data_IF_469802838486
#
_entry.id   IF_469802838486
#
_cell.length_a   1.000
_cell.length_b   1.000
_cell.length_c   1.000
_cell.angle_alpha   90.00
_cell.angle_beta   90.00
_cell.angle_gamma   90.00
#
_symmetry.space_group_name_H-M   'P 1'
#
loop_
_entity.id
_entity.type
_entity.pdbx_description
1 polymer ?
#
# COMPACT_ATOMS: atom_id res chain seq x y z
N UNK A 1 15.50 -4.68 -21.52
CA UNK A 1 15.01 -3.23 -21.48
C UNK A 1 13.83 -2.55 -20.20
N UNK A 2 14.39 -1.51 -20.42
CA UNK A 2 13.76 -0.49 -18.80
C UNK A 2 11.97 -0.54 -19.74
N UNK A 3 11.13 -0.92 -18.94
CA UNK A 3 9.53 -1.15 -19.02
C UNK A 3 9.18 -0.19 -18.84
N UNK A 4 10.14 0.77 -18.18
CA UNK A 4 9.26 2.48 -17.66
C UNK A 4 9.10 2.67 -19.29
N UNK A 5 10.62 2.94 -19.83
CA UNK A 5 10.70 3.85 -21.19
C UNK A 5 9.64 3.03 -22.34
N UNK A 6 9.28 2.01 -22.13
CA UNK A 6 8.13 1.37 -22.71
C UNK A 6 6.91 1.88 -23.19
N UNK A 7 6.60 1.94 -21.57
CA UNK A 7 4.90 2.55 -21.23
C UNK A 7 4.77 3.71 -21.20
N UNK A 8 6.00 4.80 -20.86
CA UNK A 8 5.72 6.33 -20.39
C UNK A 8 5.35 7.32 -21.54
N UNK A 9 5.20 7.03 -22.90
CA UNK A 9 4.27 7.57 -23.54
C UNK A 9 3.23 6.93 -24.35
N UNK A 10 2.71 6.21 -23.48
CA UNK A 10 0.95 6.06 -23.70
C UNK A 10 0.25 7.33 -22.97
N UNK A 11 -0.55 7.52 -24.49
CA UNK A 11 -1.82 8.39 -23.69
C UNK A 11 -2.78 7.89 -23.98
N UNK A 12 -4.37 8.12 -22.67
CA UNK A 12 -5.24 8.29 -22.56
C UNK A 12 -5.93 8.70 -24.48
N UNK A 13 -7.13 8.19 -24.83
CA UNK A 13 -7.54 8.85 -25.83
C UNK A 13 -8.05 9.45 -25.26
N UNK A 14 -8.19 10.67 -26.65
CA UNK A 14 -9.16 12.31 -26.72
C UNK A 14 -10.47 12.08 -26.43
N UNK A 15 -10.84 11.03 -26.97
CA UNK A 15 -12.08 10.59 -26.75
C UNK A 15 -12.70 9.97 -25.46
N UNK A 16 -12.03 9.48 -24.26
CA UNK A 16 -12.00 9.36 -23.19
C UNK A 16 -11.72 10.82 -22.15
N UNK A 17 -11.11 11.71 -22.83
CA UNK A 17 -10.91 12.86 -22.01
C UNK A 17 -12.03 13.33 -22.34
N UNK A 18 -12.54 13.74 -23.50
CA UNK A 18 -14.29 14.22 -23.67
C UNK A 18 -15.47 13.75 -22.99
N UNK A 19 -15.32 12.39 -22.80
CA UNK A 19 -16.23 11.55 -21.82
C UNK A 19 -16.00 11.84 -20.66
N UNK A 20 -15.04 12.30 -20.30
CA UNK A 20 -14.62 12.55 -18.69
C UNK A 20 -15.27 13.90 -18.53
N UNK A 21 -14.94 14.82 -19.42
CA UNK A 21 -15.28 15.89 -19.37
C UNK A 21 -17.22 16.16 -19.53
N UNK A 22 -17.61 15.45 -20.26
CA UNK A 22 -18.63 15.48 -20.73
C UNK A 22 -19.43 14.74 -19.29
N UNK A 23 -19.35 13.82 -18.69
CA UNK A 23 -19.51 13.27 -17.48
C UNK A 23 -19.90 14.34 -16.26
N UNK A 24 -18.60 15.05 -16.12
CA UNK A 24 -18.03 15.28 -14.93
C UNK A 24 -17.64 14.90 -14.07
N UNK A 25 -16.88 13.85 -14.28
CA UNK A 25 -15.95 13.30 -13.86
C UNK A 25 -14.19 13.47 -13.83
N UNK A 26 -13.59 13.53 -13.10
CA UNK A 26 -12.16 13.16 -12.75
C UNK A 26 -11.18 12.29 -14.29
N UNK A 27 -10.65 13.42 -15.52
CA UNK A 27 -10.20 12.64 -16.05
C UNK A 27 -9.26 11.78 -15.83
N UNK A 28 -9.28 10.23 -15.88
CA UNK A 28 -8.23 9.45 -15.10
C UNK A 28 -6.76 9.68 -15.49
N UNK A 29 -6.30 9.79 -14.09
CA UNK A 29 -4.61 10.99 -14.29
C UNK A 29 -3.84 9.24 -14.70
N UNK A 30 -3.23 9.65 -15.96
CA UNK A 30 -2.00 8.60 -15.98
C UNK A 30 -0.64 8.96 -15.54
N UNK A 31 -0.35 8.47 -14.30
CA UNK A 31 1.12 8.69 -13.42
C UNK A 31 1.92 8.78 -14.87
N UNK A 32 3.15 9.71 -14.94
CA UNK A 32 4.36 9.80 -15.80
C UNK A 32 5.72 10.03 -15.26
N UNK A 33 5.47 10.39 -13.92
CA UNK A 33 6.54 10.55 -13.04
C UNK A 33 6.81 9.50 -11.43
N UNK A 34 8.03 9.63 -11.00
CA UNK A 34 7.98 8.80 -9.38
C UNK A 34 7.25 9.94 -8.53
N UNK A 35 7.47 10.95 -8.83
CA UNK A 35 6.73 11.76 -7.53
C UNK A 35 4.70 11.71 -7.78
N UNK A 36 4.83 11.69 -9.13
CA UNK A 36 3.07 11.32 -9.36
C UNK A 36 2.68 9.74 -8.96
N UNK A 37 3.84 8.60 -9.09
CA UNK A 37 3.71 7.68 -8.75
C UNK A 37 3.26 7.56 -7.63
N UNK A 38 4.19 8.00 -6.25
CA UNK A 38 4.72 7.59 -4.91
C UNK A 38 3.21 8.93 -4.86
N UNK A 39 3.12 9.91 -4.58
CA UNK A 39 1.25 10.50 -4.66
C UNK A 39 0.38 9.93 -4.81
N UNK A 40 0.25 8.92 -5.82
CA UNK A 40 -0.43 8.02 -6.07
C UNK A 40 -1.17 6.89 -4.96
N UNK A 41 0.39 6.54 -4.50
CA UNK A 41 0.17 5.50 -3.37
C UNK A 41 -0.03 6.07 -2.61
N UNK A 42 0.47 7.31 -1.81
CA UNK A 42 0.43 7.55 -0.68
C UNK A 42 -1.01 8.53 -0.60
N UNK A 43 -1.72 8.56 -1.25
CA UNK A 43 -3.15 9.45 -1.29
C UNK A 43 -4.38 8.83 0.01
N UNK A 44 -4.39 10.29 0.49
CA UNK A 44 -5.11 10.01 2.25
C UNK A 44 -6.38 9.59 1.27
N UNK A 45 -7.16 9.97 0.33
CA UNK A 45 -8.54 9.41 -0.48
C UNK A 45 -8.13 8.46 -1.22
N UNK A 46 -7.73 7.39 -0.63
CA UNK A 46 -7.11 6.21 -1.74
C UNK A 46 -8.89 5.18 -1.99
N UNK A 47 -10.09 5.56 -1.13
CA UNK A 47 -11.25 4.58 -1.71
C UNK A 47 -11.95 5.44 -2.38
N UNK A 48 -11.82 6.55 -2.88
CA UNK A 48 -12.82 6.94 -3.39
C UNK A 48 -13.36 6.89 -4.82
N UNK A 49 -12.48 6.43 -5.37
CA UNK A 49 -12.50 5.78 -6.73
C UNK A 49 -12.65 4.24 -6.60
N UNK A 50 -11.84 3.56 -6.40
CA UNK A 50 -11.59 2.24 -5.97
C UNK A 50 -13.09 1.52 -5.23
N UNK A 51 -13.27 1.91 -4.49
CA UNK A 51 -14.91 1.58 -3.77
C UNK A 51 -15.70 1.48 -5.04
N UNK A 52 -15.63 2.47 -5.41
CA UNK A 52 -17.25 2.73 -6.65
C UNK A 52 -17.19 1.92 -7.81
N UNK A 53 -16.13 1.42 -8.14
CA UNK A 53 -15.70 0.46 -9.32
C UNK A 53 -14.98 -1.03 -8.79
N UNK A 54 -15.41 -1.00 -7.76
CA UNK A 54 -14.99 -2.87 -7.13
C UNK A 54 -13.13 -2.78 -7.99
N UNK A 55 -12.25 -2.19 -7.54
CA UNK A 55 -11.10 -1.94 -8.23
C UNK A 55 -10.01 -1.87 -6.84
N UNK A 56 -8.90 -2.20 -6.47
CA UNK A 56 -7.96 -2.35 -5.99
C UNK A 56 -7.63 -0.26 -5.57
N UNK A 57 -6.90 -0.18 -4.88
CA UNK A 57 -6.43 1.14 -4.65
C UNK A 57 -4.92 1.05 -5.19
N UNK A 58 -4.17 2.20 -5.72
CA UNK A 58 -2.62 1.77 -6.15
C UNK A 58 -2.10 1.80 -4.47
N UNK A 59 -2.19 1.67 -3.11
CA UNK A 59 -1.77 1.76 -2.25
C UNK A 59 -1.80 0.29 -1.93
N UNK A 60 -2.72 -0.19 -2.22
CA UNK A 60 -3.22 -2.11 -2.09
C UNK A 60 -2.55 -2.69 -2.97
N UNK A 61 -2.31 -2.55 -4.03
CA UNK A 61 -1.09 -2.97 -5.21
C UNK A 61 -0.28 -2.80 -5.02
N UNK A 62 0.69 -1.24 -4.80
CA UNK A 62 2.04 -1.45 -4.23
C UNK A 62 2.13 -2.45 -2.45
N UNK A 63 1.06 -2.42 -1.52
CA UNK A 63 1.26 -2.59 -0.49
C UNK A 63 1.72 -4.57 -1.12
N UNK A 64 1.16 -5.14 -1.85
CA UNK A 64 0.86 -6.37 -2.36
C UNK A 64 2.55 -6.50 -3.16
N UNK A 65 2.82 -5.67 -3.55
CA UNK A 65 4.08 -5.78 -4.43
C UNK A 65 5.27 -5.60 -2.62
N UNK A 66 5.39 -5.23 -2.29
CA UNK A 66 6.45 -5.05 -0.99
C UNK A 66 5.87 -6.12 -0.54
N UNK A 67 4.81 -7.25 -0.13
CA UNK A 67 4.65 -8.03 0.57
C UNK A 67 5.72 -9.47 -0.34
N UNK A 68 5.55 -8.98 -1.71
CA UNK A 68 5.89 -10.17 -2.41
C UNK A 68 7.31 -9.76 -2.96
N UNK A 69 7.99 -8.65 -2.38
CA UNK A 69 9.57 -8.88 -2.18
C UNK A 69 10.13 -9.06 -1.05
N UNK A 70 9.14 -9.88 -0.09
CA UNK A 70 9.85 -10.28 0.96
C UNK A 70 9.71 -9.09 1.82
N UNK A 71 9.93 -8.03 2.04
CA UNK A 71 9.69 -6.80 3.12
C UNK A 71 8.50 -7.33 4.11
N UNK A 72 8.97 -7.46 5.41
CA UNK A 72 8.16 -7.47 6.58
C UNK A 72 7.45 -7.15 7.12
N UNK A 73 7.47 -5.71 6.75
CA UNK A 73 6.56 -4.20 7.05
C UNK A 73 7.00 -3.33 6.07
N UNK A 74 6.14 -2.20 6.35
CA UNK A 74 6.27 -0.83 5.75
C UNK A 74 5.61 0.06 6.60
N UNK A 75 6.00 1.28 6.89
CA UNK A 75 5.77 2.95 7.20
C UNK A 75 4.81 3.67 5.84
N UNK A 76 3.34 3.96 6.56
CA UNK A 76 3.02 4.62 5.60
C UNK A 76 2.09 6.06 6.18
N UNK A 77 1.90 7.26 6.02
CA UNK A 77 1.32 8.21 6.20
C UNK A 77 -0.71 7.75 7.22
N UNK A 78 -0.64 8.28 8.33
CA UNK A 78 -1.93 7.93 8.38
C UNK A 78 -3.30 8.91 7.46
N UNK A 79 -4.46 8.22 7.29
CA UNK A 79 -5.15 8.89 6.14
C UNK A 79 -6.15 9.64 7.19
N UNK A 80 -5.59 9.48 8.48
CA UNK A 80 -6.24 10.60 9.81
C UNK A 80 -5.09 11.79 10.82
N UNK A 81 -3.90 11.61 9.64
CA UNK A 81 -3.18 12.24 10.81
C UNK A 81 -1.84 12.63 9.59
N UNK A 82 -1.96 13.68 9.11
CA UNK A 82 -0.67 14.31 7.99
C UNK A 82 0.72 13.75 8.59
N UNK A 83 0.37 13.72 10.25
CA UNK A 83 1.90 13.75 10.85
C UNK A 83 1.79 12.67 11.30
N UNK A 84 1.44 12.09 11.66
CA UNK A 84 1.63 10.27 12.22
C UNK A 84 1.78 9.42 10.99
N UNK A 85 2.40 8.41 11.36
CA UNK A 85 2.76 7.24 10.59
C UNK A 85 2.01 5.88 11.44
N UNK A 86 1.41 4.83 10.40
CA UNK A 86 0.69 3.98 10.52
C UNK A 86 1.97 3.06 10.25
N UNK A 87 1.86 1.96 10.77
CA UNK A 87 2.67 0.02 10.38
C UNK A 87 1.98 -0.41 9.92
N UNK A 88 2.20 -1.49 9.01
CA UNK A 88 1.58 -2.50 7.69
C UNK A 88 2.79 -3.43 8.55
N UNK A 89 2.46 -4.75 8.66
CA UNK A 89 3.58 -5.77 8.69
C UNK A 89 2.66 -6.70 8.38
N UNK A 90 3.98 -7.57 7.66
CA UNK A 90 3.40 -8.53 6.71
C UNK A 90 3.90 -9.97 7.51
N UNK A 91 2.82 -10.76 8.21
CA UNK A 91 3.69 -11.64 9.24
C UNK A 91 4.37 -12.98 8.33
N UNK A 92 3.80 -13.11 7.10
CA UNK A 92 4.58 -14.18 6.81
C UNK A 92 5.64 -14.29 5.93
N UNK A 93 6.25 -12.84 5.81
CA UNK A 93 7.79 -12.31 5.64
C UNK A 93 8.99 -12.92 6.90
N UNK A 94 8.37 -13.27 8.01
CA UNK A 94 9.22 -13.72 8.75
C UNK A 94 9.97 -14.66 8.55
N UNK A 95 9.32 -15.64 7.57
CA UNK A 95 9.90 -17.03 7.91
C UNK A 95 11.11 -17.30 7.53
N UNK A 96 12.18 -16.27 6.99
CA UNK A 96 13.66 -16.26 6.79
C UNK A 96 13.98 -14.96 7.35
N UNK A 97 13.39 -14.44 8.19
CA UNK A 97 14.15 -13.14 8.65
C UNK A 97 14.76 -13.45 10.02
N UNK A 98 15.99 -12.23 10.66
CA UNK A 98 15.94 -12.27 11.60
C UNK A 98 15.37 -11.27 12.61
N UNK A 99 14.07 -10.72 11.78
CA UNK A 99 13.47 -8.91 12.53
C UNK A 99 12.49 -9.50 13.54
N UNK A 100 11.99 -8.68 14.76
CA UNK A 100 11.29 -9.67 15.43
C UNK A 100 10.72 -8.08 15.90
N UNK A 101 9.11 -8.47 16.48
CA UNK A 101 8.42 -7.35 16.98
C UNK A 101 7.96 -7.91 18.31
N UNK A 102 7.86 -6.59 19.73
CA UNK A 102 7.39 -7.33 20.30
C UNK A 102 6.60 -6.80 21.10
N UNK A 103 5.97 -7.16 21.61
CA UNK A 103 5.07 -6.10 22.91
C UNK A 103 5.72 -5.20 24.10
N UNK A 104 6.04 -4.29 24.40
CA UNK A 104 6.57 -3.88 25.58
C UNK A 104 5.60 -3.10 27.08
N UNK A 105 4.80 -3.48 26.61
CA UNK A 105 3.27 -2.96 27.42
C UNK A 105 3.82 -3.98 28.84
N UNK A 106 3.60 -3.36 30.46
CA UNK A 106 3.71 -4.07 31.68
C UNK A 106 2.92 -4.53 32.39
N UNK A 107 1.71 -3.76 31.45
CA UNK A 107 0.80 -4.32 32.21
C UNK A 107 -0.36 -5.60 31.62
N UNK A 108 0.44 -6.85 31.43
CA UNK A 108 -0.05 -7.44 30.04
C UNK A 108 -1.14 -8.79 30.57
N UNK A 109 -1.70 -9.85 30.54
CA UNK A 109 -3.06 -10.89 31.29
C UNK A 109 -1.94 -11.61 30.93
N UNK A 110 -2.13 -12.48 32.09
CA UNK A 110 -1.18 -13.69 32.63
C UNK A 110 -1.40 -14.95 31.21
N UNK A 111 -3.00 -14.61 30.91
CA UNK A 111 -3.15 -15.32 29.47
C UNK A 111 -2.27 -14.95 28.39
N UNK A 112 -1.65 -14.38 27.94
CA UNK A 112 -1.27 -13.91 26.51
C UNK A 112 -0.09 -14.92 26.11
N UNK A 113 0.00 -16.27 25.51
CA UNK A 113 1.33 -16.55 25.37
C UNK A 113 2.41 -16.15 24.65
N UNK A 114 1.96 -16.27 23.60
CA UNK A 114 3.01 -14.74 22.46
C UNK A 114 3.25 -13.57 22.58
N UNK A 115 3.87 -12.93 23.06
CA UNK A 115 4.00 -11.96 22.75
C UNK A 115 5.12 -11.02 21.86
N UNK A 116 5.42 -12.18 21.13
CA UNK A 116 6.69 -11.76 19.94
C UNK A 116 5.91 -12.18 18.36
N UNK A 117 6.59 -11.56 18.17
CA UNK A 117 6.42 -12.29 16.42
C UNK A 117 7.76 -12.07 15.95
N UNK A 118 8.04 -13.10 15.15
CA UNK A 118 9.64 -13.72 14.44
C UNK A 118 9.39 -15.14 13.60
N UNK A 119 10.29 -15.16 13.07
CA UNK A 119 10.46 -16.30 12.30
C UNK A 119 9.54 -17.93 12.73
N UNK A 120 9.52 -18.00 14.00
CA UNK A 120 9.15 -19.09 14.86
C UNK A 120 7.65 -18.85 15.03
N UNK A 121 7.53 -17.56 15.51
CA UNK A 121 6.09 -17.62 16.30
C UNK A 121 5.03 -16.92 15.18
N UNK A 122 5.45 -16.31 13.49
CA UNK A 122 4.48 -15.95 12.62
C UNK A 122 3.31 -16.49 12.19
N UNK A 123 3.50 -18.00 12.37
CA UNK A 123 2.35 -19.39 11.80
C UNK A 123 1.21 -19.58 12.85
N UNK A 124 1.52 -18.70 13.76
CA UNK A 124 -0.01 -18.83 14.40
C UNK A 124 -1.09 -17.56 14.26
N UNK A 125 -0.52 -17.00 13.35
CA UNK A 125 -1.23 -15.61 13.08
C UNK A 125 -2.20 -15.86 11.67
#
# INVERSE_FOLDING_TARGET
MDFYQVIKDIKLSKELEKEAQRLNIPVLYHVKSFDELKNSILLNEWRNLPAQVDIPANSQIFGQLVYSSGVEGILYPSKMSSVKKCLAIFPRNFANSSSTIKIQDKDLPETLKNMELNCETYIHL
#
